data_IF_952977765753
#
_entry.id   IF_952977765753
#
_cell.length_a   1.000
_cell.length_b   1.000
_cell.length_c   1.000
_cell.angle_alpha   90.00
_cell.angle_beta   90.00
_cell.angle_gamma   90.00
#
_symmetry.space_group_name_H-M   'P 1'
#
loop_
_entity.id
_entity.type
_entity.pdbx_description
1 polymer ?
#
# COMPACT_ATOMS: atom_id res chain seq x y z
N UNK A 1 -23.14 -3.89 20.41
CA UNK A 1 -22.32 -4.32 21.35
C UNK A 1 -22.88 -4.15 22.44
N UNK A 2 -22.81 -5.46 23.27
CA UNK A 2 -23.06 -5.25 24.73
C UNK A 2 -21.81 -4.83 25.93
N UNK A 3 -23.07 -3.71 26.59
CA UNK A 3 -22.40 -3.50 27.67
C UNK A 3 -21.47 -4.31 28.74
N UNK A 4 -21.95 -5.55 28.86
CA UNK A 4 -21.17 -6.84 29.78
C UNK A 4 -20.01 -7.07 29.17
N UNK A 5 -19.67 -7.10 27.68
CA UNK A 5 -18.17 -7.15 27.57
C UNK A 5 -17.32 -5.93 26.98
N UNK A 6 -18.07 -4.69 27.16
CA UNK A 6 -17.32 -4.09 26.86
C UNK A 6 -16.56 -3.37 28.70
N UNK A 7 -17.00 -4.25 29.49
CA UNK A 7 -16.43 -4.10 30.87
C UNK A 7 -15.43 -4.50 31.25
N UNK A 8 -15.12 -5.49 30.22
CA UNK A 8 -13.67 -6.12 30.02
C UNK A 8 -12.12 -5.63 28.96
N UNK A 9 -13.16 -5.42 27.91
CA UNK A 9 -12.97 -5.08 26.91
C UNK A 9 -11.66 -3.67 26.50
N UNK A 10 -11.23 -3.82 26.15
CA UNK A 10 -10.15 -1.98 25.81
C UNK A 10 -10.62 -1.89 24.55
N UNK A 11 -11.32 -0.52 24.83
CA UNK A 11 -11.14 0.00 23.24
C UNK A 11 -10.50 0.49 23.15
N UNK A 12 -10.02 1.07 21.59
CA UNK A 12 -8.47 1.88 21.12
C UNK A 12 -9.26 2.26 19.36
N UNK A 13 -9.41 3.87 19.97
CA UNK A 13 -9.76 4.65 18.38
C UNK A 13 -8.39 4.50 17.53
N UNK A 14 -8.48 4.04 16.42
CA UNK A 14 -8.09 4.04 15.73
C UNK A 14 -7.99 5.01 14.71
N UNK A 15 -7.01 5.74 13.93
CA UNK A 15 -6.65 7.18 13.07
C UNK A 15 -7.07 6.62 11.39
N UNK A 16 -6.91 7.44 10.38
CA UNK A 16 -6.80 6.77 9.12
C UNK A 16 -5.85 7.01 9.14
N UNK A 17 -4.74 6.43 8.24
CA UNK A 17 -3.24 6.80 7.89
C UNK A 17 -2.91 8.21 7.32
N UNK A 18 -2.27 8.61 7.48
CA UNK A 18 -1.66 9.72 7.04
C UNK A 18 -0.95 9.30 5.50
N UNK A 19 -1.17 10.29 4.20
CA UNK A 19 -0.48 10.41 3.45
C UNK A 19 1.66 9.37 3.22
N UNK A 20 1.83 10.07 4.96
CA UNK A 20 3.40 10.11 4.95
C UNK A 20 3.43 8.64 5.62
N UNK A 21 2.45 8.03 6.00
CA UNK A 21 2.37 6.62 7.19
C UNK A 21 2.17 5.81 5.72
N UNK A 22 1.87 6.19 5.11
CA UNK A 22 0.89 4.91 3.71
C UNK A 22 2.18 4.92 2.49
N UNK A 23 2.88 5.59 2.57
CA UNK A 23 4.00 5.90 1.42
C UNK A 23 5.40 5.17 2.55
N UNK A 24 5.45 5.23 3.67
CA UNK A 24 6.14 3.86 4.72
C UNK A 24 6.08 3.02 4.75
N UNK A 25 4.50 2.03 4.62
CA UNK A 25 4.38 1.18 4.37
C UNK A 25 4.80 0.71 3.47
N UNK A 26 4.45 1.20 1.98
CA UNK A 26 4.99 1.14 0.52
C UNK A 26 6.74 0.93 0.74
N UNK A 27 7.30 1.40 1.68
CA UNK A 27 8.65 1.44 1.49
C UNK A 27 8.57 0.33 2.54
N UNK A 28 8.25 -0.13 3.53
CA UNK A 28 8.41 -1.53 3.96
C UNK A 28 8.04 -3.23 3.16
N UNK A 29 6.71 -2.92 2.39
CA UNK A 29 6.65 -3.92 1.55
C UNK A 29 7.51 -3.79 0.55
N UNK A 30 8.10 -2.70 0.21
CA UNK A 30 9.25 -3.00 -0.80
C UNK A 30 10.77 -3.72 -0.52
N UNK A 31 11.16 -2.90 1.26
CA UNK A 31 12.15 -4.11 2.00
C UNK A 31 11.85 -5.09 1.79
N UNK A 32 10.59 -5.75 2.45
CA UNK A 32 10.00 -6.87 2.64
C UNK A 32 10.15 -8.03 1.28
N UNK A 33 9.52 -7.26 0.41
CA UNK A 33 9.47 -8.47 -0.97
C UNK A 33 10.95 -8.80 -1.64
N UNK A 34 11.73 -7.37 -1.57
CA UNK A 34 13.09 -7.60 -1.75
C UNK A 34 12.82 -6.51 -3.49
N UNK A 35 12.12 -6.16 -3.34
CA UNK A 35 11.62 -5.47 -4.59
C UNK A 35 11.12 -4.13 -4.60
N UNK A 36 11.66 -3.60 -5.54
CA UNK A 36 10.95 -2.27 -5.88
C UNK A 36 9.63 -2.49 -6.48
N UNK A 37 8.81 -1.03 -6.47
CA UNK A 37 7.77 -1.29 -6.87
C UNK A 37 8.43 -0.46 -8.37
N UNK A 38 7.81 -0.52 -9.71
CA UNK A 38 8.62 0.07 -11.12
C UNK A 38 7.72 0.92 -11.26
N UNK A 39 7.17 1.91 -10.49
CA UNK A 39 6.43 3.22 -9.87
C UNK A 39 6.66 4.49 -10.46
N UNK A 40 6.50 5.49 -11.39
CA UNK A 40 7.12 6.75 -10.93
C UNK A 40 6.25 7.59 -9.98
N UNK A 41 6.65 8.93 -9.46
CA UNK A 41 6.70 9.48 -8.35
C UNK A 41 5.03 9.73 -8.56
N UNK A 42 4.51 9.99 -9.87
CA UNK A 42 3.10 10.37 -10.03
C UNK A 42 2.12 9.31 -9.51
N UNK A 43 2.58 7.81 -10.29
CA UNK A 43 1.73 7.07 -9.87
C UNK A 43 2.04 6.26 -8.49
N UNK A 44 2.83 6.71 -7.41
CA UNK A 44 3.42 6.73 -6.09
C UNK A 44 2.07 7.16 -5.32
N UNK A 45 1.88 8.61 -5.92
CA UNK A 45 0.97 9.47 -5.06
C UNK A 45 0.12 9.07 -5.17
N UNK A 46 -0.66 8.95 -6.84
CA UNK A 46 -1.91 8.49 -6.98
C UNK A 46 -2.35 7.18 -6.58
N UNK A 47 -1.32 6.13 -6.20
CA UNK A 47 -1.73 4.92 -4.97
C UNK A 47 -2.13 5.37 -3.66
N UNK A 48 -1.13 6.43 -3.12
CA UNK A 48 -1.68 6.60 -1.93
C UNK A 48 -2.96 7.31 -1.88
N UNK A 49 -3.20 8.11 -2.85
CA UNK A 49 -4.74 9.13 -2.88
C UNK A 49 -5.81 7.91 -3.19
N UNK A 50 -6.02 7.21 -3.81
CA UNK A 50 -6.43 5.74 -4.01
C UNK A 50 -7.08 4.82 -3.04
N UNK A 51 -5.83 5.09 -2.16
CA UNK A 51 -6.21 4.13 -0.47
C UNK A 51 -6.57 5.19 0.35
N UNK A 52 -6.57 6.32 0.72
CA UNK A 52 -7.48 7.31 1.55
C UNK A 52 -7.37 6.69 3.14
N UNK A 53 -5.94 6.62 3.37
CA UNK A 53 -6.03 6.10 4.74
C UNK A 53 -6.00 4.70 4.86
N UNK A 54 -6.80 3.54 4.13
CA UNK A 54 -6.59 2.49 4.37
C UNK A 54 -5.42 1.26 4.03
N UNK A 55 -4.37 1.54 4.66
CA UNK A 55 -3.28 0.13 4.59
C UNK A 55 -4.00 -1.31 4.40
N UNK A 56 -4.78 -1.20 4.17
CA UNK A 56 -4.85 -2.79 3.36
C UNK A 56 -5.27 -2.88 2.24
N UNK A 57 -6.20 -2.11 2.16
CA UNK A 57 -6.34 -1.63 0.60
C UNK A 57 -4.96 -1.15 -0.28
N UNK A 58 -4.06 -0.06 0.56
CA UNK A 58 -2.86 0.00 -0.16
C UNK A 58 -2.36 -1.41 -0.18
N UNK A 59 -1.77 -2.23 0.38
CA UNK A 59 -1.09 -3.35 0.43
C UNK A 59 -1.47 -3.98 -0.81
N UNK A 60 -3.06 -4.29 -0.64
CA UNK A 60 -3.28 -5.15 -2.13
C UNK A 60 -3.24 -4.49 -3.33
N UNK A 61 -3.09 -3.86 -3.27
CA UNK A 61 -3.19 -2.68 -4.38
C UNK A 61 -1.49 -3.55 -5.22
N UNK A 62 -0.52 -2.83 -3.57
CA UNK A 62 1.12 -3.15 -3.83
C UNK A 62 1.00 -4.62 -4.30
N UNK A 63 0.85 -5.35 -3.51
CA UNK A 63 1.25 -6.94 -4.03
C UNK A 63 0.80 -7.43 -5.05
N UNK A 64 -0.50 -6.60 -5.53
CA UNK A 64 -0.72 -6.65 -7.47
C UNK A 64 0.53 -6.38 -7.86
N UNK A 65 0.77 -4.90 -7.96
CA UNK A 65 1.74 -4.81 -8.96
C UNK A 65 3.14 -5.49 -8.46
N UNK A 66 3.75 -6.39 -7.38
CA UNK A 66 4.53 -6.57 -7.41
C UNK A 66 4.39 -8.43 -8.23
N UNK A 67 3.37 -8.26 -8.37
CA UNK A 67 3.06 -9.71 -9.32
C UNK A 67 2.80 -9.69 -10.46
N UNK A 68 2.60 -8.12 -11.05
CA UNK A 68 2.78 -8.11 -12.51
C UNK A 68 3.93 -7.93 -12.83
N UNK A 69 5.01 -6.88 -11.61
CA UNK A 69 6.31 -6.37 -12.00
C UNK A 69 7.15 -7.78 -12.61
N UNK A 70 8.15 -7.12 -13.51
CA UNK A 70 9.01 -8.65 -14.23
C UNK A 70 9.85 -9.29 -12.86
N UNK A 71 10.33 -10.12 -12.86
CA UNK A 71 11.12 -11.06 -12.18
C UNK A 71 12.63 -10.42 -12.86
N UNK A 72 13.55 -9.93 -11.74
CA UNK A 72 15.04 -9.98 -11.83
C UNK A 72 15.56 -10.87 -13.15
N UNK A 73 15.50 -10.13 -14.22
CA UNK A 73 15.93 -10.92 -15.36
C UNK A 73 15.01 -10.89 -16.35
N UNK A 74 13.60 -9.91 -16.43
CA UNK A 74 12.54 -9.67 -17.55
C UNK A 74 12.80 -8.06 -17.34
N UNK A 75 13.35 -7.96 -18.74
CA UNK A 75 13.56 -6.46 -19.34
C UNK A 75 12.11 -6.15 -19.63
N UNK A 76 11.43 -5.53 -18.83
CA UNK A 76 10.75 -4.59 -19.27
C UNK A 76 11.21 -3.01 -19.10
N UNK A 77 12.11 -2.50 -19.64
CA UNK A 77 11.33 -1.59 -19.07
C UNK A 77 11.18 0.17 -18.77
N UNK A 78 10.06 -0.17 -18.91
CA UNK A 78 9.07 1.05 -18.73
C UNK A 78 8.53 0.93 -17.34
N UNK A 79 8.64 1.93 -16.17
CA UNK A 79 7.99 1.78 -15.54
C UNK A 79 6.38 1.73 -15.89
N UNK A 80 5.45 1.37 -14.75
CA UNK A 80 4.09 0.97 -14.79
C UNK A 80 3.72 2.90 -14.73
N UNK A 81 3.48 3.72 -15.75
CA UNK A 81 3.30 5.12 -15.76
C UNK A 81 1.28 5.02 -15.37
N UNK A 82 0.87 5.61 -14.72
CA UNK A 82 -0.72 5.78 -14.38
C UNK A 82 -1.78 6.09 -15.83
N UNK A 83 -1.06 5.87 -16.96
CA UNK A 83 -1.58 5.80 -18.43
C UNK A 83 -2.17 4.62 -18.76
N UNK A 84 -3.29 4.66 -18.32
CA UNK A 84 -4.61 3.50 -18.22
C UNK A 84 -5.93 3.05 -17.81
N UNK A 85 -6.25 4.37 -17.15
CA UNK A 85 -7.47 4.24 -16.45
C UNK A 85 -7.90 5.90 -16.47
#
# INVERSE_FOLDING_TARGET
LNGALLSRCQVLVLHRLSDQAQAELIERAEKLSGRRLPLTQQARQALVAMADGDGRYLLGMVEQLLGLAPHPGQDRDEPLAVAGL
#
